data_IF_105919856512
#
_entry.id   IF_105919856512
#
_cell.length_a   1.000
_cell.length_b   1.000
_cell.length_c   1.000
_cell.angle_alpha   90.00
_cell.angle_beta   90.00
_cell.angle_gamma   90.00
#
_symmetry.space_group_name_H-M   'P 1'
#
loop_
_entity.id
_entity.type
_entity.pdbx_description
1 polymer ?
#
# COMPACT_ATOMS: atom_id res chain seq x y z
N UNK A 1 15.30 -8.60 -31.21
CA UNK A 1 14.00 -9.08 -30.30
C UNK A 1 14.33 -9.51 -28.89
N UNK A 2 15.61 -10.50 -28.64
CA UNK A 2 15.51 -10.80 -27.22
C UNK A 2 16.41 -10.20 -26.21
N UNK A 3 17.01 -9.25 -26.97
CA UNK A 3 17.55 -8.12 -25.82
C UNK A 3 16.57 -7.56 -24.67
N UNK A 4 15.04 -7.39 -25.68
CA UNK A 4 14.32 -6.79 -24.93
C UNK A 4 13.32 -7.03 -23.72
N UNK A 5 13.39 -8.67 -24.12
CA UNK A 5 12.63 -9.52 -23.27
C UNK A 5 13.32 -10.02 -22.00
N UNK A 6 14.82 -10.06 -22.05
CA UNK A 6 15.36 -10.26 -20.85
C UNK A 6 15.64 -9.23 -20.08
N UNK A 7 15.16 -7.34 -20.81
CA UNK A 7 15.50 -6.34 -19.69
C UNK A 7 13.96 -6.44 -19.01
N UNK A 8 12.80 -6.50 -19.76
CA UNK A 8 11.20 -6.56 -19.24
C UNK A 8 11.82 -7.97 -18.23
N UNK A 9 12.12 -8.81 -18.39
CA UNK A 9 12.34 -10.31 -17.58
C UNK A 9 12.72 -9.49 -15.79
N UNK A 10 14.16 -9.13 -16.21
CA UNK A 10 15.00 -8.33 -15.36
C UNK A 10 14.24 -7.55 -14.19
N UNK A 11 13.55 -6.71 -15.24
CA UNK A 11 12.74 -5.67 -14.18
C UNK A 11 11.89 -6.31 -13.47
N UNK A 12 10.76 -7.54 -14.17
CA UNK A 12 9.63 -8.23 -13.53
C UNK A 12 10.50 -8.63 -12.17
N UNK A 13 11.72 -9.50 -12.21
CA UNK A 13 12.31 -10.26 -11.17
C UNK A 13 12.70 -8.97 -10.02
N UNK A 14 13.29 -7.72 -10.37
CA UNK A 14 13.70 -6.99 -9.44
C UNK A 14 12.14 -6.59 -8.53
N UNK A 15 11.16 -6.32 -9.15
CA UNK A 15 9.51 -5.74 -8.38
C UNK A 15 9.24 -6.75 -7.80
N UNK A 16 9.23 -8.32 -8.31
CA UNK A 16 9.23 -9.51 -7.42
C UNK A 16 9.62 -9.44 -6.09
N UNK A 17 11.16 -9.53 -6.32
CA UNK A 17 12.40 -9.16 -5.15
C UNK A 17 11.80 -8.14 -3.96
N UNK A 18 11.77 -7.19 -4.54
CA UNK A 18 11.43 -5.61 -3.97
C UNK A 18 9.62 -5.79 -3.05
N UNK A 19 8.89 -6.47 -3.70
CA UNK A 19 8.07 -7.06 -3.17
C UNK A 19 7.55 -8.07 -1.95
N UNK A 20 8.84 -8.83 -2.08
CA UNK A 20 8.66 -9.64 -1.00
C UNK A 20 9.39 -9.48 -0.09
N UNK A 21 10.54 -8.41 0.28
CA UNK A 21 11.35 -7.39 1.36
C UNK A 21 10.17 -6.77 1.55
N UNK A 22 9.09 -5.83 0.64
CA UNK A 22 8.26 -5.31 1.56
C UNK A 22 7.04 -5.66 2.62
N UNK A 23 7.03 -7.33 1.78
CA UNK A 23 5.95 -8.14 3.14
C UNK A 23 6.55 -8.11 4.29
N UNK A 24 7.98 -8.43 4.23
CA UNK A 24 8.64 -9.03 5.48
C UNK A 24 8.75 -7.75 6.14
N UNK A 25 8.98 -6.17 5.59
CA UNK A 25 9.05 -5.41 6.29
C UNK A 25 7.68 -4.86 7.39
N UNK A 26 6.93 -5.09 6.45
CA UNK A 26 5.24 -5.11 7.07
C UNK A 26 5.35 -6.06 8.08
N UNK A 27 5.36 -7.54 8.61
CA UNK A 27 5.11 -8.24 9.11
C UNK A 27 5.96 -7.95 10.31
N UNK A 28 7.60 -7.47 10.65
CA UNK A 28 8.47 -7.15 11.79
C UNK A 28 8.11 -5.85 11.96
N UNK A 29 7.35 -4.75 11.51
CA UNK A 29 6.74 -3.64 11.41
C UNK A 29 5.12 -4.15 12.22
N UNK A 30 4.69 -5.31 12.14
CA UNK A 30 3.22 -5.28 13.24
C UNK A 30 3.69 -6.15 14.27
N UNK A 31 4.81 -7.03 14.51
CA UNK A 31 5.18 -7.65 15.17
C UNK A 31 5.82 -6.91 16.56
N UNK A 32 6.52 -5.71 16.02
CA UNK A 32 6.89 -4.44 16.84
C UNK A 32 5.81 -4.04 17.42
N UNK A 33 4.80 -3.35 16.36
CA UNK A 33 3.57 -2.51 16.73
C UNK A 33 3.02 -3.50 17.75
N UNK A 34 2.74 -4.86 18.01
CA UNK A 34 2.02 -6.18 18.87
C UNK A 34 2.92 -5.62 20.26
N UNK A 35 4.38 -5.74 20.22
CA UNK A 35 5.38 -5.86 21.43
C UNK A 35 4.94 -4.63 22.17
N UNK A 36 4.73 -3.59 21.54
CA UNK A 36 4.86 -1.95 21.78
C UNK A 36 3.27 -1.87 22.19
N UNK A 37 2.51 -2.85 22.28
CA UNK A 37 1.12 -2.22 22.83
C UNK A 37 0.10 -1.51 21.76
N UNK A 38 0.81 -1.06 20.46
CA UNK A 38 0.29 0.06 20.04
C UNK A 38 -1.13 -0.54 19.82
N UNK A 39 -2.50 0.27 19.59
CA UNK A 39 -3.49 0.06 18.96
C UNK A 39 -3.72 0.03 17.52
N UNK A 40 -2.72 0.07 16.52
CA UNK A 40 -2.66 0.11 15.15
C UNK A 40 -2.27 -1.44 14.46
N UNK A 41 -2.48 -1.49 13.05
CA UNK A 41 -2.06 -2.72 12.70
C UNK A 41 -0.85 -2.31 11.69
N UNK A 42 -0.63 -1.34 11.55
CA UNK A 42 0.96 -1.52 11.18
C UNK A 42 1.73 -2.22 10.13
N UNK A 43 0.67 -2.88 9.21
CA UNK A 43 1.08 -4.14 8.48
C UNK A 43 1.16 -3.59 7.02
N UNK A 44 0.74 -2.48 6.86
CA UNK A 44 0.56 -1.66 5.44
C UNK A 44 1.71 -0.97 5.01
N UNK A 45 2.33 -0.17 5.30
CA UNK A 45 2.71 0.85 4.93
C UNK A 45 4.23 0.32 3.91
N UNK A 46 4.59 -0.76 4.38
CA UNK A 46 5.19 -1.06 2.95
C UNK A 46 5.14 -1.47 1.68
N UNK A 47 3.81 -2.06 1.97
CA UNK A 47 2.59 -2.01 0.83
C UNK A 47 2.61 -1.01 0.29
N UNK A 48 1.99 0.45 0.51
CA UNK A 48 2.18 1.54 -0.02
C UNK A 48 3.56 1.81 -0.89
N UNK A 49 4.48 1.45 0.29
CA UNK A 49 5.70 1.96 -0.45
C UNK A 49 5.84 0.76 -1.94
N UNK A 50 5.56 -0.18 -1.73
CA UNK A 50 5.79 -1.46 -3.19
C UNK A 50 4.37 -0.74 -4.07
N UNK A 51 3.49 -0.22 -3.89
CA UNK A 51 2.57 0.20 -4.68
C UNK A 51 2.82 1.29 -5.17
N UNK A 52 4.11 1.81 -4.54
CA UNK A 52 4.14 3.29 -5.23
C UNK A 52 5.22 2.79 -6.75
N UNK A 53 5.99 1.86 -6.20
CA UNK A 53 6.90 1.18 -7.44
C UNK A 53 6.66 0.49 -8.47
N UNK A 54 5.05 0.17 -8.01
CA UNK A 54 4.53 -0.51 -9.38
C UNK A 54 3.51 -1.70 -9.09
N UNK A 55 2.22 -2.29 -9.99
CA UNK A 55 1.32 -3.19 -9.88
C UNK A 55 1.90 -4.62 -9.21
N UNK A 56 2.86 -4.56 -9.80
CA UNK A 56 3.65 -6.13 -9.44
C UNK A 56 4.18 -6.32 -8.28
N UNK A 57 4.55 -5.35 -7.83
CA UNK A 57 5.63 -4.89 -6.38
C UNK A 57 4.59 -4.47 -5.71
N UNK A 58 3.96 -4.20 -5.80
CA UNK A 58 2.48 -3.88 -4.29
C UNK A 58 1.60 -5.16 -3.99
N UNK A 59 1.12 -5.90 -5.45
CA UNK A 59 0.38 -7.48 -4.95
C UNK A 59 1.72 -8.55 -4.90
N UNK A 60 2.88 -8.56 -4.94
CA UNK A 60 3.78 -9.66 -4.56
C UNK A 60 3.95 -9.17 -2.72
N UNK A 61 3.90 -7.71 -2.50
CA UNK A 61 4.07 -7.17 -1.29
C UNK A 61 2.54 -7.85 -0.29
N UNK A 62 1.44 -8.04 -0.89
CA UNK A 62 0.40 -7.85 -0.17
C UNK A 62 0.60 -9.71 0.22
N UNK A 63 1.07 -10.51 -1.24
CA UNK A 63 0.90 -11.94 -1.55
C UNK A 63 1.63 -12.52 -0.29
N UNK A 64 2.77 -11.60 -0.03
CA UNK A 64 4.06 -12.20 0.82
C UNK A 64 3.67 -11.86 2.36
N UNK A 65 3.16 -10.82 2.81
CA UNK A 65 2.71 -10.34 3.92
C UNK A 65 1.30 -11.09 4.11
N UNK A 66 0.75 -11.51 3.51
CA UNK A 66 -0.60 -12.28 4.02
C UNK A 66 0.24 -13.71 4.04
N UNK A 67 0.94 -14.61 3.71
CA UNK A 67 1.32 -15.41 3.16
C UNK A 67 2.32 -16.07 4.66
N UNK A 68 3.28 -15.07 5.19
CA UNK A 68 3.81 -15.06 5.95
C UNK A 68 3.04 -14.94 7.31
N UNK A 69 2.15 -13.75 7.25
CA UNK A 69 1.08 -13.51 8.49
C UNK A 69 0.34 -15.01 8.57
N UNK A 70 -0.03 -15.63 7.72
CA UNK A 70 -0.51 -16.48 7.84
C UNK A 70 0.51 -18.34 8.50
N UNK A 71 1.57 -18.28 8.14
CA UNK A 71 2.79 -19.12 9.07
C UNK A 71 2.53 -18.62 10.22
N UNK A 72 3.14 -17.04 10.35
CA UNK A 72 3.54 -16.59 11.77
C UNK A 72 2.81 -16.51 12.73
N UNK A 73 1.33 -16.70 12.45
CA UNK A 73 0.20 -16.29 13.24
C UNK A 73 -0.16 -17.79 13.35
N UNK A 74 0.08 -18.95 13.32
CA UNK A 74 -0.12 -20.66 13.45
C UNK A 74 -1.83 -20.25 12.50
N UNK A 75 -1.41 -20.18 10.93
CA UNK A 75 -2.48 -20.70 9.92
C UNK A 75 -4.20 -20.45 10.32
N UNK A 76 -4.34 -19.11 10.88
CA UNK A 76 -5.38 -18.68 10.93
C UNK A 76 -5.95 -17.85 9.68
N UNK A 77 -7.07 -18.50 9.37
CA UNK A 77 -7.99 -18.55 8.16
C UNK A 77 -8.03 -16.59 7.91
N UNK A 78 -8.08 -16.21 9.21
CA UNK A 78 -8.34 -14.55 9.27
C UNK A 78 -7.42 -13.87 8.43
N UNK A 79 -6.21 -14.26 8.52
CA UNK A 79 -4.82 -13.99 7.70
C UNK A 79 -4.98 -13.97 6.32
N UNK A 80 -5.53 -14.72 5.47
CA UNK A 80 -5.76 -15.17 4.22
C UNK A 80 -6.73 -14.01 3.90
N UNK A 81 -8.14 -14.02 4.35
CA UNK A 81 -9.10 -13.34 4.32
C UNK A 81 -8.95 -11.33 4.15
N UNK A 82 -8.18 -11.51 4.99
CA UNK A 82 -7.29 -9.81 5.18
C UNK A 82 -6.76 -9.86 3.61
N UNK A 83 -6.46 -10.23 3.02
CA UNK A 83 -5.81 -10.14 1.66
C UNK A 83 -6.29 -9.17 0.75
N UNK A 84 -7.46 -9.56 0.54
CA UNK A 84 -8.53 -8.87 -0.43
C UNK A 84 -7.99 -7.27 0.36
N UNK A 85 -8.14 -6.49 1.26
CA UNK A 85 -8.14 -5.74 2.03
C UNK A 85 -7.22 -4.82 1.82
N UNK A 86 -5.86 -5.54 1.50
CA UNK A 86 -4.06 -5.31 0.81
C UNK A 86 -4.59 -5.64 -0.26
N UNK A 87 -4.91 -5.94 -1.28
CA UNK A 87 -5.26 -5.73 -2.49
C UNK A 87 -6.05 -4.58 -2.97
N UNK A 88 -6.97 -4.00 -2.38
CA UNK A 88 -7.89 -2.86 -2.26
C UNK A 88 -7.04 -1.90 -2.45
N UNK A 89 -5.97 -1.75 -1.14
CA UNK A 89 -5.07 -0.90 -1.31
C UNK A 89 -4.17 -0.36 -2.32
N UNK A 90 -3.53 -1.75 -2.70
CA UNK A 90 -2.49 -1.71 -3.97
C UNK A 90 -3.50 -0.05 -5.00
N UNK A 91 -4.66 -1.16 -5.59
CA UNK A 91 -5.49 -0.89 -6.37
C UNK A 91 -5.67 0.59 -6.20
N UNK A 92 -6.59 0.63 -4.77
CA UNK A 92 -6.31 2.89 -4.48
C UNK A 92 -5.17 3.17 -4.83
N UNK A 93 -3.91 3.06 -4.26
CA UNK A 93 -2.98 3.59 -4.46
C UNK A 93 -2.45 3.91 -6.25
N UNK A 94 -2.05 2.90 -6.76
CA UNK A 94 -1.77 2.99 -8.14
C UNK A 94 -3.28 3.79 -9.24
N UNK A 95 -4.79 3.78 -8.49
CA UNK A 95 -5.32 4.73 -9.28
C UNK A 95 -5.25 5.79 -9.13
N UNK A 96 -5.43 6.25 -7.79
CA UNK A 96 -5.59 7.42 -6.81
C UNK A 96 -4.47 8.85 -6.97
N UNK A 97 -2.68 8.10 -7.29
CA UNK A 97 -1.75 8.98 -7.05
C UNK A 97 -1.23 8.55 -8.53
N UNK A 98 -0.70 7.28 -9.42
CA UNK A 98 -0.61 7.05 -10.09
C UNK A 98 -1.34 7.15 -11.99
N UNK A 99 -3.02 7.56 -11.60
CA UNK A 99 -3.27 7.25 -13.10
C UNK A 99 -3.50 8.47 -13.99
N UNK A 100 -3.35 8.92 -15.00
CA UNK A 100 -2.61 9.46 -15.84
C UNK A 100 -3.66 11.09 -16.02
N UNK A 101 -4.92 10.73 -15.61
CA UNK A 101 -5.35 12.08 -15.11
C UNK A 101 -5.22 12.59 -13.53
N UNK A 102 -4.76 11.93 -12.78
CA UNK A 102 -4.50 12.59 -11.52
C UNK A 102 -3.27 12.91 -12.12
N UNK A 103 -2.26 12.68 -12.64
CA UNK A 103 -0.75 13.69 -12.56
C UNK A 103 -1.30 14.98 -13.69
N UNK A 104 -2.02 14.96 -14.58
CA UNK A 104 -2.29 16.50 -15.23
C UNK A 104 -2.87 17.32 -14.01
N UNK A 105 -3.71 16.52 -13.14
CA UNK A 105 -4.72 17.68 -12.04
C UNK A 105 -3.21 17.95 -11.02
N UNK A 106 -2.19 17.49 -11.05
CA UNK A 106 -1.02 17.75 -10.11
C UNK A 106 -0.08 18.99 -10.77
N UNK A 107 -0.51 19.06 -11.79
CA UNK A 107 0.36 20.17 -12.62
C UNK A 107 -0.29 21.60 -12.49
N UNK A 108 -1.82 21.06 -12.41
CA UNK A 108 -2.68 22.46 -12.09
C UNK A 108 -3.29 22.96 -10.68
N UNK A 109 -2.42 22.70 -9.99
CA UNK A 109 -2.37 23.01 -8.83
C UNK A 109 -3.14 22.36 -7.47
N UNK A 110 -3.17 21.01 -7.15
CA UNK A 110 -3.93 20.39 -6.64
C UNK A 110 -2.56 19.79 -5.17
N UNK A 111 -2.52 20.04 -4.00
CA UNK A 111 -1.28 19.90 -3.28
C UNK A 111 -0.99 18.45 -3.05
N UNK A 112 0.03 18.13 -3.42
CA UNK A 112 0.36 16.75 -2.98
C UNK A 112 0.05 16.20 -1.84
N UNK A 113 0.01 16.90 -0.54
CA UNK A 113 -0.02 16.48 0.54
C UNK A 113 -2.09 16.16 0.87
N UNK A 114 -2.68 17.13 0.16
CA UNK A 114 -4.02 17.11 0.00
C UNK A 114 -4.73 15.54 -0.48
N UNK A 115 -3.88 15.33 -1.75
CA UNK A 115 -4.46 14.00 -2.40
C UNK A 115 -3.70 12.87 -1.35
N UNK A 116 -2.35 12.81 -0.55
CA UNK A 116 -1.85 11.42 -0.02
C UNK A 116 -3.49 11.67 1.08
N UNK A 117 -4.19 12.83 1.97
CA UNK A 117 -5.29 13.07 2.31
C UNK A 117 -6.21 12.33 2.21
N UNK A 118 -6.99 13.06 1.05
CA UNK A 118 -7.72 12.05 0.54
C UNK A 118 -7.54 10.36 0.33
N UNK A 119 -6.70 9.97 -0.43
CA UNK A 119 -5.94 8.65 -0.24
C UNK A 119 -6.21 7.81 1.12
N UNK A 120 -5.74 8.73 1.94
CA UNK A 120 -5.88 8.02 3.58
C UNK A 120 -7.23 8.10 4.17
N UNK A 121 -8.33 9.18 3.79
CA UNK A 121 -9.67 8.63 4.40
C UNK A 121 -10.42 7.67 3.51
N UNK A 122 -10.08 7.66 2.09
CA UNK A 122 -10.42 6.88 1.05
C UNK A 122 -10.28 4.99 1.74
N UNK A 123 -9.09 4.93 2.12
CA UNK A 123 -8.65 3.87 2.55
C UNK A 123 -9.37 3.41 3.65
N UNK A 124 -9.67 3.92 4.82
CA UNK A 124 -9.84 4.04 5.71
C UNK A 124 -11.18 3.53 5.87
N UNK A 125 -11.90 4.38 5.24
CA UNK A 125 -13.68 3.53 4.80
C UNK A 125 -13.52 2.74 3.82
N UNK A 126 -12.83 2.50 3.08
CA UNK A 126 -12.96 0.91 2.40
C UNK A 126 -12.73 -0.05 3.21
N UNK A 127 -11.37 0.22 3.71
CA UNK A 127 -10.65 -1.22 4.14
C UNK A 127 -11.63 -1.33 5.30
N UNK A 128 -12.13 -0.37 6.48
CA UNK A 128 -13.23 -0.47 7.59
C UNK A 128 -14.19 -1.01 7.18
N UNK A 129 -15.08 -1.14 6.03
CA UNK A 129 -16.28 -1.56 5.40
C UNK A 129 -15.99 -3.26 5.38
N UNK A 130 -14.98 -3.24 4.34
CA UNK A 130 -14.45 -4.61 3.59
C UNK A 130 -13.94 -5.62 5.14
N UNK A 131 -13.12 -4.80 6.11
CA UNK A 131 -12.75 -5.68 6.96
C UNK A 131 -13.98 -5.99 8.43
N UNK A 132 -14.79 -4.73 8.34
CA UNK A 132 -16.21 -5.28 9.20
C UNK A 132 -16.85 -6.43 8.48
N UNK A 133 -17.19 -6.68 7.18
CA UNK A 133 -17.66 -7.43 6.04
C UNK A 133 -16.85 -8.94 6.33
N UNK A 134 -15.72 -9.05 6.52
CA UNK A 134 -14.87 -9.92 6.47
C UNK A 134 -14.66 -10.44 8.22
N UNK A 135 -14.72 -9.70 8.82
CA UNK A 135 -14.97 -10.26 10.19
C UNK A 135 -16.28 -10.90 10.32
N UNK A 136 -17.45 -9.81 10.13
CA UNK A 136 -18.88 -10.70 10.52
C UNK A 136 -19.41 -11.88 9.76
N UNK A 137 -18.59 -12.19 8.22
CA UNK A 137 -18.55 -13.60 8.11
C UNK A 137 -18.14 -14.59 8.63
N UNK A 138 -16.83 -14.37 9.03
CA UNK A 138 -15.58 -15.38 9.95
C UNK A 138 -16.20 -15.42 11.27
N UNK A 139 -16.73 -14.45 11.84
CA UNK A 139 -17.59 -15.26 13.34
C UNK A 139 -18.55 -15.74 13.23
N UNK A 140 -19.76 -15.60 11.91
CA UNK A 140 -20.45 -16.66 11.47
C UNK A 140 -20.32 -17.49 11.13
N UNK A 141 -19.39 -17.60 10.63
CA UNK A 141 -18.60 -19.02 10.09
C UNK A 141 -18.02 -19.89 11.42
N UNK A 142 -17.20 -19.35 11.83
CA UNK A 142 -16.06 -19.98 13.24
C UNK A 142 -16.67 -19.76 14.34
N UNK A 143 -17.70 -18.87 14.70
CA UNK A 143 -17.69 -18.84 15.70
C UNK A 143 -17.01 -18.47 17.23
N UNK A 144 -15.53 -18.10 16.55
CA UNK A 144 -14.58 -17.63 17.55
C UNK A 144 -14.29 -16.64 17.29
N UNK A 145 -13.90 -15.80 18.71
CA UNK A 145 -13.43 -13.65 18.42
C UNK A 145 -11.55 -14.08 17.77
N UNK A 146 -12.00 -13.34 16.52
CA UNK A 146 -10.79 -13.08 15.49
C UNK A 146 -10.67 -11.25 16.03
N UNK A 147 -9.23 -11.38 15.62
CA UNK A 147 -8.54 -9.89 15.54
C UNK A 147 -8.35 -9.24 16.95
N UNK A 148 -7.42 -8.03 16.74
CA UNK A 148 -7.06 -7.11 17.66
C UNK A 148 -8.14 -7.01 18.94
N UNK A 149 -7.36 -7.25 20.02
CA UNK A 149 -8.08 -6.62 21.38
C UNK A 149 -9.09 -5.75 21.44
N UNK A 150 -8.22 -4.40 21.00
CA UNK A 150 -9.13 -3.59 21.24
C UNK A 150 -10.66 -2.83 20.18
N UNK A 151 -10.26 -3.57 19.39
CA UNK A 151 -10.80 -3.55 18.28
C UNK A 151 -12.05 -4.28 18.64
N UNK A 152 -12.13 -5.22 19.04
CA UNK A 152 -12.98 -6.15 19.80
C UNK A 152 -13.47 -5.66 20.70
N UNK A 153 -13.01 -5.19 21.91
CA UNK A 153 -13.99 -4.29 22.81
C UNK A 153 -14.69 -3.04 22.16
N UNK A 154 -14.48 -2.42 21.69
CA UNK A 154 -15.05 -1.50 20.60
C UNK A 154 -16.66 -2.05 19.65
N UNK A 155 -16.18 -3.32 19.41
CA UNK A 155 -17.23 -3.90 18.75
C UNK A 155 -18.06 -4.40 19.36
N UNK A 156 -18.06 -4.65 20.66
CA UNK A 156 -18.61 -5.59 22.08
C UNK A 156 -19.73 -4.26 22.66
N UNK A 157 -18.95 -2.98 22.91
CA UNK A 157 -19.55 -2.41 23.21
C UNK A 157 -20.97 -1.08 22.25
N UNK A 158 -20.44 -1.73 20.88
CA UNK A 158 -21.80 -1.49 19.85
C UNK A 158 -22.36 -2.30 20.34
N UNK A 159 -22.52 -3.23 19.94
CA UNK A 159 -23.39 -4.48 20.20
C UNK A 159 -24.37 -4.63 21.25
N UNK A 160 -23.89 -4.64 22.27
CA UNK A 160 -24.16 -3.87 24.06
C UNK A 160 -25.31 -3.03 24.08
N UNK A 161 -25.42 -2.39 23.02
CA UNK A 161 -26.23 -1.01 22.60
C UNK A 161 -26.88 -0.99 21.78
N UNK A 162 -27.23 -2.30 20.66
CA UNK A 162 -28.36 -3.25 20.31
C UNK A 162 -27.84 -2.58 18.66
N UNK A 163 -26.62 -1.95 18.47
CA UNK A 163 -26.38 -1.81 16.83
C UNK A 163 -25.80 -3.39 16.40
N UNK A 164 -26.69 -3.55 15.35
CA UNK A 164 -26.13 -4.54 14.14
C UNK A 164 -24.85 -5.02 14.09
N UNK A 165 -24.07 -6.26 14.95
CA UNK A 165 -23.03 -6.63 14.30
C UNK A 165 -22.16 -6.09 13.57
N UNK A 166 -22.35 -6.08 11.72
CA UNK A 166 -22.00 -5.92 10.66
C UNK A 166 -21.89 -4.49 10.81
N UNK A 167 -22.76 -3.59 11.37
CA UNK A 167 -22.21 -1.95 11.71
C UNK A 167 -21.34 -1.93 12.58
N UNK A 168 -21.31 -2.04 13.78
CA UNK A 168 -20.37 -2.73 14.76
C UNK A 168 -19.14 -3.18 14.49
N UNK A 169 -18.97 -3.94 13.66
CA UNK A 169 -17.81 -4.24 13.13
C UNK A 169 -16.94 -3.20 12.26
N UNK A 170 -17.97 -2.78 11.56
CA UNK A 170 -17.23 -1.61 10.75
C UNK A 170 -16.86 -0.52 11.27
N UNK A 171 -17.75 0.30 12.13
CA UNK A 171 -17.76 1.50 12.89
C UNK A 171 -16.66 1.38 13.96
N UNK A 172 -16.24 0.20 14.46
CA UNK A 172 -14.95 -0.10 15.35
C UNK A 172 -13.77 0.23 14.65
N UNK A 173 -13.72 -0.38 13.83
CA UNK A 173 -12.26 -0.55 12.69
C UNK A 173 -11.93 1.11 12.24
N UNK A 174 -12.91 1.99 11.55
CA UNK A 174 -12.90 3.09 11.21
C UNK A 174 -11.81 4.37 12.09
N UNK A 175 -12.09 4.71 13.04
CA UNK A 175 -11.25 5.24 13.59
C UNK A 175 -9.68 4.88 13.87
N UNK A 176 -9.37 3.25 14.14
CA UNK A 176 -7.89 2.87 13.89
C UNK A 176 -7.73 2.98 12.68
N UNK A 177 -8.30 2.26 11.90
CA UNK A 177 -7.94 2.39 10.24
C UNK A 177 -7.71 3.89 9.63
N UNK A 178 -8.11 4.91 10.26
CA UNK A 178 -7.98 6.52 9.78
C UNK A 178 -6.51 6.47 10.52
N UNK A 179 -6.27 6.15 11.84
CA UNK A 179 -4.90 6.55 11.98
C UNK A 179 -3.70 5.76 11.52
N UNK A 180 -3.74 4.39 11.10
CA UNK A 180 -3.27 3.51 10.73
C UNK A 180 -2.91 3.60 8.81
N UNK A 181 -4.07 3.77 8.14
CA UNK A 181 -3.69 4.07 6.72
C UNK A 181 -3.04 5.58 6.31
N UNK A 182 -3.40 7.18 7.33
CA UNK A 182 -2.57 7.65 7.58
C UNK A 182 -1.25 7.63 7.69
N UNK A 183 -0.70 6.93 8.57
CA UNK A 183 0.44 6.69 8.93
C UNK A 183 1.38 5.99 7.64
N UNK A 184 0.83 4.80 6.92
CA UNK A 184 0.60 4.24 6.10
C UNK A 184 0.77 4.77 4.73
N UNK A 185 -0.05 5.57 4.09
CA UNK A 185 -0.21 6.55 3.41
C UNK A 185 1.25 7.29 3.17
N UNK A 186 1.03 8.58 4.32
CA UNK A 186 2.52 9.60 4.40
C UNK A 186 3.53 8.82 4.69
N UNK A 187 3.78 7.66 5.54
CA UNK A 187 5.11 7.18 5.74
C UNK A 187 5.37 6.72 4.54
N UNK A 188 4.95 5.52 3.82
CA UNK A 188 5.18 4.84 2.48
C UNK A 188 5.50 5.73 1.53
N UNK A 189 4.57 6.61 0.99
CA UNK A 189 5.14 7.33 -0.05
C UNK A 189 5.86 8.17 0.51
N UNK A 190 6.88 8.97 1.82
CA UNK A 190 7.83 9.61 2.21
C UNK A 190 8.85 8.71 1.80
N UNK A 191 8.60 7.20 2.24
CA UNK A 191 9.78 6.15 2.04
C UNK A 191 9.91 6.14 0.38
N UNK A 192 9.23 6.09 -0.02
CA UNK A 192 9.17 5.71 -1.98
C UNK A 192 9.71 7.09 -2.38
N UNK A 193 9.61 8.45 -1.62
CA UNK A 193 10.35 9.63 -2.60
C UNK A 193 11.94 9.93 -1.99
N UNK A 194 12.24 9.50 -0.82
CA UNK A 194 13.49 9.20 -0.29
C UNK A 194 14.02 8.48 -1.28
N UNK A 195 13.86 7.13 -1.27
CA UNK A 195 14.25 5.99 -2.12
C UNK A 195 15.13 6.22 -3.58
N UNK A 196 13.38 7.22 -4.14
CA UNK A 196 13.61 7.61 -5.52
C UNK A 196 14.70 8.55 -5.62
N UNK A 197 15.02 9.73 -4.80
CA UNK A 197 16.04 10.80 -4.46
C UNK A 197 17.67 9.97 -4.37
N UNK A 198 17.34 8.86 -3.69
CA UNK A 198 18.75 8.15 -3.57
C UNK A 198 18.86 7.91 -4.96
N UNK A 199 18.16 6.94 -5.42
CA UNK A 199 18.56 6.23 -7.05
C UNK A 199 19.03 7.60 -8.26
N UNK A 200 18.21 8.58 -7.86
CA UNK A 200 18.46 9.66 -8.50
C UNK A 200 19.69 10.54 -8.63
N UNK A 201 20.49 10.60 -7.30
CA UNK A 201 21.59 11.38 -7.07
C UNK A 201 22.55 10.30 -7.53
N UNK A 202 22.53 8.80 -6.64
CA UNK A 202 23.30 7.78 -7.49
C UNK A 202 23.76 7.45 -8.70
N UNK A 203 22.84 8.18 -9.31
CA UNK A 203 22.88 8.03 -11.08
C UNK A 203 23.43 9.22 -11.90
N UNK A 204 23.69 10.73 -11.22
CA UNK A 204 24.07 11.51 -11.05
C UNK A 204 25.37 11.75 -10.80
N UNK A 205 25.84 10.93 -10.03
CA UNK A 205 27.64 10.76 -9.47
C UNK A 205 28.46 9.85 -10.14
N UNK A 206 27.74 9.08 -10.53
CA UNK A 206 28.46 7.79 -11.30
C UNK A 206 29.06 8.02 -12.75
N UNK A 207 28.26 9.21 -13.24
CA UNK A 207 28.77 9.75 -14.37
C UNK A 207 28.19 8.42 -16.02
N UNK A 208 28.02 7.53 -15.91
CA UNK A 208 27.72 6.52 -16.43
C UNK A 208 26.39 6.18 -16.73
N UNK A 209 25.99 6.54 -18.27
CA UNK A 209 25.04 6.37 -18.88
C UNK A 209 24.14 4.82 -18.54
N UNK A 210 23.96 4.82 -17.18
CA UNK A 210 23.54 3.19 -16.74
C UNK A 210 21.83 3.50 -17.34
N UNK A 211 21.86 2.62 -18.76
CA UNK A 211 20.82 2.60 -19.14
C UNK A 211 19.52 1.79 -18.42
N UNK A 212 18.37 3.01 -18.62
CA UNK A 212 17.06 2.59 -17.89
C UNK A 212 17.22 1.15 -17.45
N UNK A 213 17.68 0.35 -16.37
CA UNK A 213 17.14 -1.12 -15.83
C UNK A 213 16.31 -0.87 -14.90
N UNK A 214 15.58 0.32 -14.05
CA UNK A 214 14.49 0.59 -13.81
C UNK A 214 13.50 1.59 -14.66
N UNK A 215 13.41 1.10 -15.70
CA UNK A 215 12.00 1.57 -16.10
C UNK A 215 10.73 1.01 -15.69
N UNK A 216 10.51 2.18 -14.49
CA UNK A 216 9.73 2.19 -14.06
C UNK A 216 8.54 2.03 -14.83
N UNK A 217 7.36 1.49 -14.45
CA UNK A 217 6.16 1.63 -15.14
C UNK A 217 5.56 2.58 -14.88
N UNK A 218 5.86 3.56 -14.54
CA UNK A 218 5.45 4.85 -14.79
C UNK A 218 5.19 5.44 -15.98
N UNK A 219 4.01 5.56 -16.43
CA UNK A 219 3.50 6.27 -18.06
C UNK A 219 4.36 7.73 -17.51
N UNK A 220 5.45 8.02 -17.17
CA UNK A 220 5.85 9.07 -17.31
C UNK A 220 7.37 9.23 -18.28
N UNK A 221 7.24 8.42 -19.54
CA UNK A 221 7.48 8.76 -20.60
C UNK A 221 7.04 9.70 -21.67
N UNK A 222 6.78 10.62 -21.25
CA UNK A 222 6.41 11.93 -22.06
C UNK A 222 7.32 13.23 -21.87
N UNK A 223 8.25 12.97 -22.73
CA UNK A 223 8.75 14.38 -23.38
C UNK A 223 9.39 15.91 -23.10
N UNK A 224 10.72 15.27 -22.15
CA UNK A 224 11.42 16.81 -22.67
C UNK A 224 11.72 17.03 -23.86
N UNK A 225 11.23 17.08 -24.75
CA UNK A 225 11.21 16.91 -26.23
C UNK A 225 11.43 18.74 -26.09
N UNK A 226 13.16 19.09 -26.59
CA UNK A 226 14.11 20.25 -26.78
C UNK A 226 13.09 21.43 -26.90
N UNK A 227 13.11 22.39 -26.28
CA UNK A 227 12.56 24.12 -26.63
C UNK A 227 13.94 24.85 -26.82
N UNK A 228 14.77 24.01 -27.46
CA UNK A 228 15.75 24.87 -27.98
C UNK A 228 15.99 25.23 -29.90
N UNK A 229 14.57 24.90 -30.50
CA UNK A 229 15.03 26.05 -31.83
C UNK A 229 13.78 26.02 -32.13
N UNK A 230 13.52 27.68 -31.98
CA UNK A 230 13.03 29.02 -32.69
C UNK A 230 13.40 30.03 -32.16
N UNK A 231 15.00 30.61 -33.32
CA UNK A 231 15.34 31.53 -32.69
C UNK A 231 16.11 32.17 -34.41
N UNK A 232 15.58 31.95 -35.68
CA UNK A 232 16.14 32.68 -36.74
C UNK A 232 15.12 32.27 -38.30
N UNK A 233 13.97 33.47 -38.03
CA UNK A 233 14.09 34.33 -39.27
C UNK A 233 12.64 34.86 -38.96
#
# INVERSE_FOLDING_TARGET
MMKNNALKLRGFLIQCAAGIVAGFLNIALSLAAIKLHVPLFMDTLFTVTASCFGWTCGIVAAVSLHTLSFVVHGFMLQNLTFFFCSLTMVVCVRLMLFRKNALNTMEHGGSKPLRLLILAIVLALVISLEGGLFYYALISLTKYNIGNQAVNMLIYTFVTQNVPMLISATLARFPVNLVDKAAAVFGGYGIFALLQKAVTQRKNSDGSKVENSFAFDSGMGGGIENADEYDEI
#
